data_IF_872142910494
#
_entry.id   IF_872142910494
#
_cell.length_a   1.000
_cell.length_b   1.000
_cell.length_c   1.000
_cell.angle_alpha   90.00
_cell.angle_beta   90.00
_cell.angle_gamma   90.00
#
_symmetry.space_group_name_H-M   'P 1'
#
loop_
_entity.id
_entity.type
_entity.pdbx_description
1 polymer ?
#
# COMPACT_ATOMS: atom_id res chain seq x y z
N UNK A 1 31.51 -19.22 -17.98
CA UNK A 1 32.03 -17.94 -17.67
C UNK A 1 30.62 -16.90 -17.43
N UNK A 2 30.88 -15.97 -16.25
CA UNK A 2 29.78 -15.19 -16.02
C UNK A 2 29.97 -13.85 -16.52
N UNK A 3 29.25 -13.80 -17.57
CA UNK A 3 29.42 -12.39 -18.61
C UNK A 3 28.81 -11.40 -17.50
N UNK A 4 29.77 -10.81 -16.84
CA UNK A 4 29.74 -9.09 -16.14
C UNK A 4 28.82 -8.27 -16.58
N UNK A 5 27.35 -8.19 -16.56
CA UNK A 5 26.44 -7.36 -16.66
C UNK A 5 26.99 -5.83 -16.54
N UNK A 6 27.18 -5.12 -17.69
CA UNK A 6 27.89 -3.62 -17.46
C UNK A 6 26.51 -3.08 -17.20
N UNK A 7 26.74 -2.33 -16.21
CA UNK A 7 25.63 -1.05 -15.91
C UNK A 7 26.27 0.00 -16.16
N UNK A 8 25.53 0.73 -17.75
CA UNK A 8 25.85 2.18 -18.35
C UNK A 8 25.25 3.03 -17.92
N UNK A 9 25.74 4.81 -18.06
CA UNK A 9 25.61 5.77 -16.82
C UNK A 9 24.00 6.03 -17.82
N UNK A 10 23.29 6.73 -16.83
CA UNK A 10 22.24 7.13 -17.45
C UNK A 10 22.08 8.85 -18.09
N UNK A 11 21.42 9.08 -18.74
CA UNK A 11 21.51 10.82 -18.71
C UNK A 11 20.29 11.84 -17.58
N UNK A 12 21.18 12.00 -16.98
CA UNK A 12 20.14 12.86 -15.37
C UNK A 12 20.12 14.16 -16.18
N UNK A 13 19.14 14.88 -15.77
CA UNK A 13 18.72 16.23 -15.66
C UNK A 13 19.70 16.98 -14.94
N UNK A 14 20.64 17.97 -16.01
CA UNK A 14 21.67 18.84 -15.35
C UNK A 14 21.05 20.31 -15.45
N UNK A 15 21.90 20.96 -14.74
CA UNK A 15 21.77 22.50 -14.57
C UNK A 15 20.17 22.79 -14.26
N UNK A 16 19.83 23.57 -15.27
CA UNK A 16 18.32 24.42 -15.68
C UNK A 16 17.63 23.57 -15.33
N UNK A 17 17.86 22.40 -16.36
CA UNK A 17 16.53 21.26 -16.50
C UNK A 17 16.32 21.15 -15.15
N UNK A 18 17.67 20.56 -14.62
CA UNK A 18 17.36 19.76 -12.66
C UNK A 18 16.77 21.27 -11.70
N UNK A 19 16.82 22.10 -11.78
CA UNK A 19 16.53 23.46 -10.95
C UNK A 19 15.23 23.53 -11.45
N UNK A 20 14.75 23.25 -12.31
CA UNK A 20 13.05 23.77 -12.91
C UNK A 20 12.14 22.13 -12.09
N UNK A 21 12.90 21.44 -12.66
CA UNK A 21 12.24 19.94 -11.96
C UNK A 21 12.25 20.03 -10.22
N UNK A 22 13.41 20.78 -10.05
CA UNK A 22 13.08 20.90 -8.29
C UNK A 22 12.13 21.52 -8.05
N UNK A 23 12.07 22.70 -8.48
CA UNK A 23 11.05 23.75 -8.55
C UNK A 23 9.48 23.23 -8.76
N UNK A 24 9.17 22.40 -10.05
CA UNK A 24 8.09 21.66 -10.41
C UNK A 24 7.52 20.82 -9.21
N UNK A 25 8.50 20.18 -8.86
CA UNK A 25 8.22 18.81 -7.72
C UNK A 25 7.92 19.65 -6.12
N UNK A 26 8.56 21.11 -5.85
CA UNK A 26 8.27 21.32 -4.28
C UNK A 26 7.18 22.39 -5.11
N UNK A 27 6.64 22.64 -5.71
CA UNK A 27 5.53 23.78 -6.14
C UNK A 27 6.15 25.46 -6.05
N UNK A 28 7.63 25.49 -6.09
CA UNK A 28 8.25 27.00 -5.92
C UNK A 28 8.01 27.83 -7.13
N UNK A 29 7.88 28.90 -6.93
CA UNK A 29 7.89 29.84 -7.73
C UNK A 29 9.00 30.28 -8.18
N UNK A 30 10.21 30.85 -7.35
CA UNK A 30 11.46 31.33 -7.43
C UNK A 30 12.60 30.48 -6.94
N UNK A 31 13.52 30.54 -7.14
CA UNK A 31 15.18 30.13 -6.33
C UNK A 31 14.93 30.91 -4.75
N UNK A 32 14.43 32.09 -4.41
CA UNK A 32 14.02 32.17 -3.15
C UNK A 32 13.41 31.55 -2.18
N UNK A 33 12.40 30.61 -2.63
CA UNK A 33 11.28 29.92 -2.09
C UNK A 33 12.47 28.27 -1.96
N UNK A 34 12.63 28.07 -3.23
CA UNK A 34 13.57 26.81 -3.25
C UNK A 34 14.58 26.94 -2.48
N UNK A 35 15.44 27.75 -1.97
CA UNK A 35 16.78 28.31 -1.17
C UNK A 35 16.22 28.30 -0.06
N UNK A 36 15.40 28.79 0.58
CA UNK A 36 14.63 28.47 2.37
C UNK A 36 13.90 27.17 2.46
N UNK A 37 13.77 26.16 1.38
CA UNK A 37 12.83 25.15 1.35
C UNK A 37 14.00 24.13 1.76
N UNK A 38 15.04 24.01 0.52
CA UNK A 38 16.13 23.10 1.15
C UNK A 38 17.09 23.91 1.12
N UNK A 39 17.39 24.82 2.18
CA UNK A 39 18.45 25.41 3.04
C UNK A 39 19.91 25.49 2.14
N UNK A 40 19.87 25.65 0.20
CA UNK A 40 20.61 25.59 -0.21
C UNK A 40 21.14 27.36 -0.72
N UNK A 41 22.01 27.90 -0.44
CA UNK A 41 21.87 29.24 -1.02
C UNK A 41 21.77 29.59 -2.27
N UNK A 42 21.01 30.13 -2.85
CA UNK A 42 20.45 30.71 -4.11
C UNK A 42 21.55 30.92 -5.53
N UNK A 43 23.34 31.04 -4.87
CA UNK A 43 24.01 31.13 -5.74
C UNK A 43 24.83 30.10 -6.12
N UNK A 44 24.20 28.99 -5.59
CA UNK A 44 24.59 27.27 -5.87
C UNK A 44 23.66 26.64 -6.95
N UNK A 45 22.26 27.34 -6.80
CA UNK A 45 22.00 26.83 -7.87
C UNK A 45 22.05 27.59 -8.95
N UNK A 46 22.62 29.16 -9.38
CA UNK A 46 23.37 29.75 -10.11
C UNK A 46 24.50 28.82 -10.55
N UNK A 47 25.33 28.40 -10.19
CA UNK A 47 26.14 27.77 -10.29
C UNK A 47 25.96 26.04 -10.98
N UNK A 48 24.97 25.71 -10.57
CA UNK A 48 24.76 24.18 -10.99
C UNK A 48 23.98 25.03 -12.41
N UNK A 49 23.01 25.62 -12.89
CA UNK A 49 22.72 26.17 -14.00
C UNK A 49 23.65 26.74 -15.15
N UNK A 50 24.96 26.89 -14.54
CA UNK A 50 26.10 27.57 -15.43
C UNK A 50 27.15 26.21 -15.64
N UNK A 51 26.95 25.19 -15.12
CA UNK A 51 27.93 24.67 -14.85
C UNK A 51 27.46 22.92 -15.52
N UNK A 52 26.53 23.04 -15.67
CA UNK A 52 24.84 21.77 -16.01
C UNK A 52 25.68 20.41 -14.93
N UNK A 53 25.35 21.00 -13.72
CA UNK A 53 25.48 20.14 -12.71
C UNK A 53 24.18 19.55 -11.76
N UNK A 54 24.25 18.39 -11.47
CA UNK A 54 22.95 17.66 -10.80
C UNK A 54 23.51 17.59 -9.43
N UNK A 55 22.97 17.44 -8.20
CA UNK A 55 23.05 17.25 -6.66
C UNK A 55 22.26 16.00 -6.44
N UNK A 56 23.31 14.61 -6.26
CA UNK A 56 22.67 13.55 -6.41
C UNK A 56 22.02 13.68 -4.61
N UNK A 57 22.62 14.19 -3.59
CA UNK A 57 22.42 14.78 -2.46
C UNK A 57 21.20 14.94 -2.23
N UNK A 58 20.73 16.24 -3.01
CA UNK A 58 19.67 16.46 -2.90
C UNK A 58 18.17 15.71 -3.42
N UNK A 59 18.96 14.81 -3.83
CA UNK A 59 17.39 14.01 -4.95
C UNK A 59 17.64 12.92 -3.60
N UNK A 60 18.53 12.24 -3.17
CA UNK A 60 18.17 11.41 -2.03
C UNK A 60 17.97 12.01 -0.84
N UNK A 61 18.18 13.18 -0.51
CA UNK A 61 17.42 13.87 0.48
C UNK A 61 16.11 14.01 0.26
N UNK A 62 15.46 14.83 -0.82
CA UNK A 62 14.12 14.78 -0.99
C UNK A 62 13.31 13.17 -1.11
N UNK A 63 13.98 12.59 -1.38
CA UNK A 63 13.62 10.77 -1.53
C UNK A 63 13.26 10.57 -0.18
N UNK A 64 14.07 10.44 0.67
CA UNK A 64 14.01 10.10 2.11
C UNK A 64 13.05 11.02 2.42
N UNK A 65 13.31 12.74 2.79
CA UNK A 65 11.56 13.47 3.37
C UNK A 65 10.36 13.56 3.25
N UNK A 66 10.40 13.75 1.54
CA UNK A 66 9.21 13.91 0.97
C UNK A 66 8.58 12.80 0.45
N UNK A 67 8.95 11.69 0.09
CA UNK A 67 9.07 10.28 -0.89
C UNK A 67 8.56 10.81 -2.32
N UNK A 68 9.61 11.38 -2.24
CA UNK A 68 9.80 11.80 -4.21
C UNK A 68 10.66 10.66 -4.72
N UNK A 69 10.01 9.82 -6.02
CA UNK A 69 10.97 8.62 -6.26
C UNK A 69 12.18 9.44 -7.08
N UNK A 70 13.29 9.19 -6.69
CA UNK A 70 15.01 9.61 -7.22
C UNK A 70 14.50 9.55 -9.11
N UNK A 71 14.20 8.77 -9.67
CA UNK A 71 13.77 9.08 -10.83
C UNK A 71 12.77 9.78 -11.66
N UNK A 72 11.88 10.44 -11.26
CA UNK A 72 11.18 11.83 -11.73
C UNK A 72 12.02 12.26 -11.34
N UNK A 73 13.12 12.93 -9.77
CA UNK A 73 13.95 14.23 -9.59
C UNK A 73 15.08 14.08 -10.74
N UNK A 74 15.51 12.97 -11.11
CA UNK A 74 16.94 12.68 -11.91
C UNK A 74 16.46 12.54 -13.73
N UNK A 75 15.16 12.28 -13.85
CA UNK A 75 15.25 12.03 -15.54
C UNK A 75 13.94 12.81 -15.87
N UNK A 76 13.98 13.44 -16.88
CA UNK A 76 12.80 13.51 -18.22
C UNK A 76 11.63 13.08 -17.67
N UNK A 77 11.22 13.80 -17.86
CA UNK A 77 9.35 13.12 -17.76
C UNK A 77 8.88 12.95 -19.09
N UNK A 78 8.78 11.71 -19.44
CA UNK A 78 8.52 11.06 -20.50
C UNK A 78 7.10 12.25 -20.93
N UNK A 79 7.37 12.83 -22.43
CA UNK A 79 6.10 13.12 -22.93
C UNK A 79 5.63 11.77 -23.61
N UNK A 80 4.34 12.27 -24.03
CA UNK A 80 3.13 11.00 -24.28
C UNK A 80 3.69 10.62 -25.43
N UNK A 81 4.44 9.57 -25.98
CA UNK A 81 4.41 9.12 -27.28
C UNK A 81 3.20 9.29 -28.56
N UNK A 82 3.49 10.56 -28.82
CA UNK A 82 2.50 10.01 -29.95
C UNK A 82 3.18 9.44 -31.21
N UNK A 83 2.40 8.06 -31.46
CA UNK A 83 2.95 7.23 -32.39
C UNK A 83 3.32 7.99 -34.05
N UNK A 84 4.30 7.96 -34.56
CA UNK A 84 4.85 8.13 -35.88
C UNK A 84 6.27 8.42 -36.00
N UNK A 85 7.04 7.00 -36.39
CA UNK A 85 7.65 7.12 -37.41
C UNK A 85 8.63 6.01 -37.30
N UNK A 86 8.83 5.40 -37.94
CA UNK A 86 9.48 3.71 -37.96
C UNK A 86 11.01 3.95 -38.25
N UNK A 87 12.15 2.95 -37.52
CA UNK A 87 13.24 2.84 -37.95
C UNK A 87 14.26 3.50 -37.22
N UNK A 88 14.62 2.50 -35.88
CA UNK A 88 15.86 2.40 -35.55
C UNK A 88 16.19 1.39 -34.32
N UNK A 89 16.66 0.33 -34.52
CA UNK A 89 17.07 -0.61 -33.25
C UNK A 89 17.45 -0.01 -31.88
N UNK A 90 17.14 0.72 -31.47
CA UNK A 90 17.33 1.35 -30.18
C UNK A 90 17.56 0.22 -28.93
N UNK A 91 18.05 -0.32 -28.16
CA UNK A 91 18.10 -1.34 -27.26
C UNK A 91 17.36 -0.59 -26.19
N UNK A 92 16.23 -0.32 -26.54
CA UNK A 92 15.55 0.90 -25.07
C UNK A 92 15.10 -0.29 -24.02
N UNK A 93 16.38 -0.45 -23.06
CA UNK A 93 15.76 -0.79 -21.62
C UNK A 93 14.05 -0.51 -21.19
N UNK A 94 13.11 -1.71 -21.46
CA UNK A 94 11.93 -1.16 -21.04
C UNK A 94 11.86 -0.46 -19.56
N UNK A 95 12.09 0.32 -18.83
CA UNK A 95 12.03 1.09 -17.60
C UNK A 95 10.91 1.74 -17.74
N UNK A 96 9.56 1.48 -19.11
CA UNK A 96 8.08 1.70 -18.85
C UNK A 96 7.87 0.65 -18.51
N UNK A 97 7.76 -0.32 -17.53
CA UNK A 97 7.24 -1.27 -17.53
C UNK A 97 7.09 -0.99 -16.01
N UNK A 98 7.22 0.10 -15.02
CA UNK A 98 7.54 -0.18 -13.57
C UNK A 98 6.33 1.29 -13.34
N UNK A 99 6.13 2.13 -14.81
CA UNK A 99 5.28 3.63 -14.20
C UNK A 99 4.01 2.88 -14.58
N UNK A 100 3.56 2.59 -15.49
CA UNK A 100 2.32 1.82 -15.79
C UNK A 100 1.86 0.94 -14.41
N UNK A 101 1.45 1.41 -13.46
CA UNK A 101 0.54 0.62 -12.24
C UNK A 101 -0.33 -0.28 -12.97
N UNK A 102 0.36 -1.26 -13.46
CA UNK A 102 -0.43 -2.35 -14.05
C UNK A 102 -1.47 -2.66 -13.43
N UNK A 103 -2.88 -2.50 -13.53
CA UNK A 103 -3.90 -2.70 -12.77
C UNK A 103 -4.31 -4.20 -12.29
N UNK A 104 -3.46 -4.82 -12.34
CA UNK A 104 -3.26 -6.47 -11.79
C UNK A 104 -2.26 -6.31 -10.43
N UNK A 105 -1.48 -5.17 -10.78
CA UNK A 105 -0.59 -5.07 -9.58
C UNK A 105 -1.26 -4.19 -8.58
N UNK A 106 -2.68 -3.88 -8.54
CA UNK A 106 -3.00 -2.72 -7.35
C UNK A 106 -3.43 -3.55 -6.13
N UNK A 107 -2.91 -2.96 -5.15
CA UNK A 107 -3.37 -3.45 -3.97
C UNK A 107 -4.52 -2.82 -3.28
N UNK A 108 -5.02 -3.29 -2.44
CA UNK A 108 -6.05 -2.66 -1.01
C UNK A 108 -5.12 -3.00 0.50
N UNK A 109 -4.96 -2.12 1.22
CA UNK A 109 -4.17 -2.41 1.91
C UNK A 109 -5.43 -2.17 3.58
N UNK A 110 -5.48 -3.69 3.78
CA UNK A 110 -6.41 -3.69 5.20
C UNK A 110 -5.70 -3.81 6.55
N UNK A 111 -6.36 -2.89 7.76
CA UNK A 111 -5.71 -3.40 8.78
C UNK A 111 -5.84 -4.77 9.30
N UNK A 112 -4.63 -4.97 10.00
CA UNK A 112 -4.31 -6.15 10.19
C UNK A 112 -4.60 -6.31 11.83
N UNK A 113 -5.12 -7.41 12.76
CA UNK A 113 -4.85 -7.91 13.84
C UNK A 113 -4.48 -9.13 13.96
N UNK A 114 -4.02 -9.54 15.51
CA UNK A 114 -3.28 -10.94 15.90
C UNK A 114 -4.27 -10.99 17.15
N UNK A 115 -5.37 -12.40 16.71
CA UNK A 115 -5.92 -12.59 17.83
C UNK A 115 -5.29 -13.84 18.92
N UNK A 116 -4.94 -12.48 20.28
CA UNK A 116 -4.25 -13.97 21.01
C UNK A 116 -4.78 -13.58 22.46
N UNK A 117 -5.23 -14.28 23.29
CA UNK A 117 -5.80 -14.77 24.12
C UNK A 117 -7.41 -13.91 24.49
N UNK A 118 -7.72 -13.83 23.50
CA UNK A 118 -9.04 -13.45 23.21
C UNK A 118 -9.09 -11.05 23.60
N UNK A 119 -7.42 -11.61 22.97
CA UNK A 119 -7.23 -9.91 22.20
C UNK A 119 -7.10 -9.46 21.16
N UNK A 120 -7.36 -8.39 20.21
CA UNK A 120 -6.79 -8.40 18.93
C UNK A 120 -5.71 -7.26 19.43
N UNK A 121 -4.47 -7.11 18.90
CA UNK A 121 -3.40 -7.30 18.86
C UNK A 121 -3.24 -6.33 17.73
N UNK A 122 -3.32 -4.46 17.54
CA UNK A 122 -2.65 -4.28 16.19
C UNK A 122 -1.21 -4.98 15.30
N UNK A 123 -1.58 -5.27 14.63
CA UNK A 123 -0.08 -5.73 13.94
C UNK A 123 0.06 -4.97 12.40
N UNK A 124 -0.70 -4.23 12.31
CA UNK A 124 -0.31 -2.59 11.12
C UNK A 124 -1.03 -3.15 10.25
N UNK A 125 -0.99 -3.16 8.52
CA UNK A 125 -1.46 -3.45 7.63
C UNK A 125 -1.41 -4.05 6.90
N UNK A 126 -2.19 -4.86 5.90
CA UNK A 126 -1.64 -6.12 4.80
C UNK A 126 -2.14 -5.68 3.92
N UNK A 127 -1.31 -5.66 2.52
CA UNK A 127 -1.69 -5.47 1.18
C UNK A 127 -2.43 -6.65 0.87
N UNK A 128 -3.43 -6.62 0.00
CA UNK A 128 -4.26 -7.80 -0.67
C UNK A 128 -4.46 -7.33 -2.43
N UNK A 129 -4.04 -7.92 -3.22
CA UNK A 129 -4.36 -8.10 -4.76
C UNK A 129 -5.82 -7.12 -4.91
N UNK A 130 -5.96 -5.91 -5.54
CA UNK A 130 -6.99 -5.72 -5.95
C UNK A 130 -7.79 -6.57 -6.62
N UNK A 131 -7.90 -7.47 -7.84
CA UNK A 131 -8.10 -8.54 -8.35
C UNK A 131 -8.85 -9.41 -7.41
N UNK A 132 -8.02 -10.16 -6.42
CA UNK A 132 -8.25 -11.41 -5.52
C UNK A 132 -9.26 -10.66 -4.88
N UNK A 133 -9.38 -9.07 -4.02
CA UNK A 133 -10.00 -9.18 -3.16
C UNK A 133 -11.58 -8.41 -3.37
N UNK A 134 -11.33 -8.18 -5.04
CA UNK A 134 -12.37 -7.78 -5.59
C UNK A 134 -13.67 -8.74 -6.20
N UNK A 135 -12.74 -9.97 -6.25
CA UNK A 135 -13.57 -11.36 -6.48
C UNK A 135 -14.07 -11.74 -5.49
N UNK A 136 -14.65 -11.47 -3.98
CA UNK A 136 -14.78 -11.64 -2.69
C UNK A 136 -16.02 -10.90 -2.63
N UNK A 137 -16.33 -9.63 -3.09
CA UNK A 137 -17.06 -8.39 -3.10
C UNK A 137 -16.91 -7.97 -1.76
N UNK A 138 -15.79 -7.39 -1.54
CA UNK A 138 -16.02 -6.96 0.39
C UNK A 138 -15.31 -5.38 0.02
N UNK A 139 -15.69 -4.71 1.09
CA UNK A 139 -15.74 -3.19 1.01
C UNK A 139 -14.18 -3.15 2.37
N UNK A 140 -13.24 -2.66 1.69
CA UNK A 140 -12.05 -2.32 2.19
C UNK A 140 -12.32 -1.50 3.27
N UNK A 141 -13.29 -0.48 3.65
CA UNK A 141 -13.79 0.50 4.49
C UNK A 141 -14.29 -0.50 5.51
N UNK A 142 -15.08 -1.60 5.36
CA UNK A 142 -15.79 -2.54 6.59
C UNK A 142 -14.80 -3.96 6.77
N UNK A 143 -14.12 -4.21 5.89
CA UNK A 143 -13.01 -5.50 6.05
C UNK A 143 -12.01 -5.49 6.76
N UNK A 144 -11.41 -5.92 7.65
CA UNK A 144 -10.62 -6.08 8.52
C UNK A 144 -9.62 -7.83 8.27
N UNK A 145 -8.59 -7.98 8.65
CA UNK A 145 -7.61 -8.31 8.45
C UNK A 145 -7.58 -9.21 10.37
N UNK A 146 -7.42 -10.81 10.06
CA UNK A 146 -7.34 -11.15 11.70
C UNK A 146 -6.71 -12.26 11.47
N UNK A 147 -5.63 -12.27 12.36
CA UNK A 147 -4.54 -13.42 12.12
C UNK A 147 -5.07 -14.37 13.52
N UNK A 148 -4.74 -15.67 13.33
CA UNK A 148 -4.77 -16.67 14.73
C UNK A 148 -3.52 -17.59 14.30
N UNK A 149 -3.44 -18.44 15.35
CA UNK A 149 -2.50 -19.70 14.84
C UNK A 149 -3.00 -20.76 13.82
N UNK A 150 -4.30 -20.97 13.22
CA UNK A 150 -4.78 -21.41 12.74
C UNK A 150 -4.96 -21.31 11.18
N UNK A 151 -4.77 -19.47 11.10
CA UNK A 151 -4.89 -19.08 9.65
C UNK A 151 -4.87 -17.66 9.77
N UNK A 152 -5.69 -16.95 8.45
CA UNK A 152 -5.93 -15.68 8.44
C UNK A 152 -7.56 -15.68 8.26
N UNK A 153 -8.10 -14.46 8.55
CA UNK A 153 -9.57 -14.43 8.49
C UNK A 153 -9.87 -12.97 8.24
N UNK A 154 -10.54 -12.45 7.18
CA UNK A 154 -11.11 -10.97 6.60
C UNK A 154 -12.30 -11.45 7.18
N UNK A 155 -12.61 -10.44 7.82
CA UNK A 155 -13.85 -10.10 8.28
C UNK A 155 -14.62 -8.98 8.24
N UNK A 156 -15.93 -9.05 7.83
CA UNK A 156 -16.79 -8.01 7.49
C UNK A 156 -17.82 -7.28 8.50
N UNK A 157 -17.42 -6.50 8.86
CA UNK A 157 -17.74 -5.89 10.20
C UNK A 157 -18.98 -5.36 9.30
N UNK A 158 -19.53 -4.89 8.40
CA UNK A 158 -21.36 -4.63 7.70
C UNK A 158 -21.60 -5.70 8.38
N UNK A 159 -21.73 -6.70 8.48
CA UNK A 159 -22.25 -7.81 8.45
C UNK A 159 -21.96 -8.30 10.06
N UNK A 160 -22.99 -7.59 11.02
CA UNK A 160 -22.79 -7.65 12.24
C UNK A 160 -24.11 -8.70 12.91
N UNK A 161 -24.97 -8.87 12.32
CA UNK A 161 -26.12 -9.71 12.65
C UNK A 161 -25.75 -10.87 11.94
N UNK A 162 -26.01 -11.86 13.25
CA UNK A 162 -25.33 -13.16 12.92
C UNK A 162 -26.75 -14.07 12.75
N UNK A 163 -26.69 -14.35 11.94
CA UNK A 163 -27.68 -15.29 11.47
C UNK A 163 -27.25 -17.03 11.44
N UNK A 164 -26.20 -17.17 10.36
CA UNK A 164 -25.42 -18.44 10.34
C UNK A 164 -23.88 -18.28 9.70
N UNK A 165 -22.74 -18.95 10.62
CA UNK A 165 -21.56 -18.57 9.67
C UNK A 165 -20.46 -18.43 11.05
N UNK A 166 -19.27 -18.24 10.36
CA UNK A 166 -18.49 -17.53 11.55
C UNK A 166 -18.27 -16.64 11.86
N UNK A 167 -18.10 -16.19 12.74
CA UNK A 167 -18.30 -14.90 13.47
C UNK A 167 -16.95 -14.28 14.31
N UNK A 168 -16.38 -13.30 13.91
CA UNK A 168 -16.04 -12.46 15.07
C UNK A 168 -16.73 -11.50 16.12
N UNK A 169 -16.47 -12.12 17.52
CA UNK A 169 -17.44 -11.89 18.46
C UNK A 169 -16.44 -11.48 19.73
N UNK A 170 -17.52 -10.28 20.94
CA UNK A 170 -16.66 -10.32 22.13
C UNK A 170 -18.07 -10.98 23.13
N UNK A 171 -17.28 -11.49 23.63
CA UNK A 171 -18.79 -12.17 25.37
C UNK A 171 -17.49 -11.33 26.31
N UNK A 172 -18.16 -10.65 27.17
CA UNK A 172 -17.25 -10.26 28.46
C UNK A 172 -15.90 -9.56 28.15
N UNK A 173 -15.69 -8.63 26.52
CA UNK A 173 -14.45 -8.23 26.62
C UNK A 173 -13.40 -9.44 25.90
N UNK A 174 -13.80 -10.23 25.75
CA UNK A 174 -12.98 -11.14 25.04
C UNK A 174 -13.31 -11.84 23.70
N UNK A 175 -12.59 -11.55 22.67
CA UNK A 175 -13.00 -11.98 21.78
C UNK A 175 -12.43 -12.92 20.89
N UNK A 176 -13.04 -13.98 20.19
CA UNK A 176 -12.61 -15.32 19.64
C UNK A 176 -13.43 -15.29 18.08
N UNK A 177 -13.18 -16.42 17.07
CA UNK A 177 -13.80 -16.51 15.74
C UNK A 177 -14.87 -17.93 16.32
N UNK A 178 -16.01 -17.90 15.85
CA UNK A 178 -16.50 -19.20 15.97
C UNK A 178 -17.84 -19.40 15.49
N UNK A 179 -18.08 -20.53 15.20
CA UNK A 179 -19.81 -20.75 14.41
C UNK A 179 -20.59 -20.00 14.68
N UNK A 180 -21.87 -18.98 14.18
CA UNK A 180 -22.80 -19.06 15.01
C UNK A 180 -23.91 -19.62 14.16
N UNK A 181 -24.89 -19.67 14.96
CA UNK A 181 -26.81 -20.39 14.03
C UNK A 181 -27.90 -19.24 14.93
N UNK A 182 -28.53 -18.62 14.46
CA UNK A 182 -29.34 -17.62 15.15
C UNK A 182 -30.77 -18.87 15.28
N UNK A 183 -31.02 -18.86 16.37
CA UNK A 183 -32.17 -19.90 17.17
C UNK A 183 -33.45 -18.35 17.39
N UNK A 184 -34.58 -18.89 17.89
CA UNK A 184 -35.41 -18.00 18.29
C UNK A 184 -34.93 -17.04 19.34
N UNK A 185 -34.98 -15.98 19.44
CA UNK A 185 -34.44 -15.19 20.62
C UNK A 185 -33.17 -15.59 21.56
N UNK A 186 -32.40 -15.83 20.74
CA UNK A 186 -31.23 -16.84 20.89
C UNK A 186 -29.89 -16.84 19.78
N UNK A 187 -28.90 -17.27 20.24
CA UNK A 187 -27.69 -17.43 19.50
C UNK A 187 -27.11 -18.85 19.78
N UNK A 188 -26.73 -19.93 19.06
CA UNK A 188 -26.47 -20.78 19.26
C UNK A 188 -24.69 -21.03 18.97
N UNK A 189 -23.48 -20.48 19.92
CA UNK A 189 -22.23 -20.54 19.35
C UNK A 189 -20.99 -21.56 20.26
N UNK A 190 -20.60 -22.12 18.84
CA UNK A 190 -19.57 -23.54 19.06
C UNK A 190 -18.79 -23.07 19.72
N UNK A 191 -17.94 -23.95 20.66
CA UNK A 191 -16.59 -23.42 21.11
C UNK A 191 -16.38 -24.95 21.24
N UNK A 192 -14.95 -25.19 20.04
CA UNK A 192 -14.27 -26.81 20.32
C UNK A 192 -15.75 -28.07 19.16
N UNK A 193 -15.89 -28.44 20.49
CA UNK A 193 -16.74 -29.36 20.52
C UNK A 193 -17.99 -29.27 20.85
N UNK A 194 -18.13 -28.12 21.55
CA UNK A 194 -19.56 -27.96 22.54
C UNK A 194 -20.41 -26.77 21.80
N UNK A 195 -21.70 -26.80 21.78
CA UNK A 195 -22.06 -25.75 21.45
C UNK A 195 -23.02 -25.05 22.93
N UNK A 196 -23.30 -23.72 22.81
CA UNK A 196 -23.68 -23.11 23.69
C UNK A 196 -24.58 -22.22 23.26
N UNK A 197 -26.05 -22.07 24.37
CA UNK A 197 -26.44 -20.89 23.74
C UNK A 197 -26.97 -19.77 24.63
N UNK A 198 -26.75 -18.59 24.08
CA UNK A 198 -26.18 -17.15 24.74
C UNK A 198 -27.88 -16.40 24.23
N UNK A 199 -28.21 -15.38 25.10
CA UNK A 199 -28.94 -14.36 24.77
C UNK A 199 -27.87 -13.56 24.06
N UNK A 200 -28.72 -12.77 23.26
CA UNK A 200 -27.99 -11.86 22.11
C UNK A 200 -27.67 -10.49 22.66
N UNK A 201 -28.16 -10.56 23.87
CA UNK A 201 -27.90 -9.17 24.63
C UNK A 201 -26.38 -9.33 25.55
N UNK A 202 -26.29 -10.89 25.46
CA UNK A 202 -24.55 -11.36 26.30
C UNK A 202 -22.82 -11.37 25.39
N UNK A 203 -23.59 -11.46 24.18
CA UNK A 203 -22.86 -11.83 22.93
C UNK A 203 -22.54 -10.47 21.84
N UNK A 204 -21.70 -9.80 21.23
CA UNK A 204 -21.62 -8.49 20.67
C UNK A 204 -21.01 -9.07 19.42
N UNK A 205 -21.86 -9.14 18.13
CA UNK A 205 -21.25 -9.60 16.72
C UNK A 205 -20.32 -8.54 16.55
N UNK A 206 -19.36 -8.33 16.01
CA UNK A 206 -18.36 -7.47 15.38
C UNK A 206 -18.48 -7.54 14.34
N UNK A 207 -18.33 -8.90 13.64
CA UNK A 207 -18.72 -8.87 12.04
C UNK A 207 -18.38 -10.58 11.56
N UNK A 208 -18.69 -10.91 10.28
CA UNK A 208 -19.09 -12.25 9.81
C UNK A 208 -17.66 -12.65 9.07
N UNK A 209 -16.94 -13.61 9.19
CA UNK A 209 -16.27 -13.89 8.30
C UNK A 209 -16.18 -14.26 6.97
N UNK A 210 -15.62 -13.28 6.11
CA UNK A 210 -15.58 -13.65 4.79
C UNK A 210 -15.18 -15.03 4.21
N UNK A 211 -13.78 -14.47 4.60
CA UNK A 211 -12.84 -15.47 4.00
C UNK A 211 -12.05 -15.79 4.87
N UNK A 212 -11.52 -17.26 4.70
CA UNK A 212 -10.63 -18.05 5.14
C UNK A 212 -9.43 -18.47 4.99
N UNK A 213 -8.25 -18.18 5.04
CA UNK A 213 -7.04 -18.59 4.66
C UNK A 213 -6.34 -19.27 5.79
N UNK A 214 -6.44 -20.60 5.45
CA UNK A 214 -5.92 -21.60 6.11
C UNK A 214 -4.29 -22.09 6.42
N UNK A 215 -3.60 -21.82 7.03
CA UNK A 215 -2.23 -22.87 6.95
C UNK A 215 -2.41 -24.43 7.32
N UNK A 216 -2.10 -24.99 6.28
CA UNK A 216 -1.97 -26.42 6.94
C UNK A 216 -0.83 -26.99 7.24
#
# INVERSE_FOLDING_TARGET
MNSKEIILPFDYLKGREFTENLKQHLNCRSFEELSEILDVPKSTFATWNAHERTSHELMVRLHLAKGIPIKDLALKPKEPVNNRSMNEPSVAYNYAAVTQSNPQHATVILKSFCLSNGKLLDTGEMPYAVRIFNSWNLDSLTTIEIETNEGRFLVDKKQNDAVSGEYLIDMNGRMSINHIQRLPNKLAVVFGNATVEVAEEDIKVIGRVAVTLKKD
#
